data_IF_425163729827
#
_entry.id   IF_425163729827
#
_cell.length_a   1.000
_cell.length_b   1.000
_cell.length_c   1.000
_cell.angle_alpha   90.00
_cell.angle_beta   90.00
_cell.angle_gamma   90.00
#
_symmetry.space_group_name_H-M   'P 1'
#
loop_
_entity.id
_entity.type
_entity.pdbx_description
1 polymer ?
#
# COMPACT_ATOMS: atom_id res chain seq x y z
N UNK A 1 -4.35 6.26 29.59
CA UNK A 1 -5.26 5.53 29.60
C UNK A 1 -5.33 4.69 28.48
N UNK A 2 -5.09 2.78 29.01
CA UNK A 2 -5.31 1.80 27.57
C UNK A 2 -6.32 2.29 26.40
N UNK A 3 -7.44 2.42 26.94
CA UNK A 3 -8.87 2.50 26.34
C UNK A 3 -8.56 3.67 25.36
N UNK A 4 -8.17 4.67 25.14
CA UNK A 4 -7.95 5.89 24.89
C UNK A 4 -6.82 5.42 23.58
N UNK A 5 -5.71 4.90 24.46
CA UNK A 5 -4.23 4.53 23.49
C UNK A 5 -5.29 3.76 22.05
N UNK A 6 -5.80 2.85 22.48
CA UNK A 6 -6.55 1.50 21.10
C UNK A 6 -6.88 2.81 20.63
N UNK A 7 -8.15 3.29 20.54
CA UNK A 7 -8.96 4.04 20.10
C UNK A 7 -8.59 4.98 18.70
N UNK A 8 -7.06 5.49 19.41
CA UNK A 8 -6.17 6.61 18.91
C UNK A 8 -5.87 5.46 17.68
N UNK A 9 -5.45 4.48 18.14
CA UNK A 9 -4.72 3.68 17.43
C UNK A 9 -5.61 2.83 15.79
N UNK A 10 -6.85 2.36 16.55
CA UNK A 10 -7.68 2.29 15.46
C UNK A 10 -7.97 2.81 14.82
N UNK A 11 -8.24 4.09 14.62
CA UNK A 11 -8.21 5.21 14.28
C UNK A 11 -7.23 5.68 13.20
N UNK A 12 -6.12 5.50 13.50
CA UNK A 12 -4.88 5.42 12.48
C UNK A 12 -4.63 4.21 11.82
N UNK A 13 -5.13 3.01 12.05
CA UNK A 13 -4.68 2.11 11.18
C UNK A 13 -5.89 1.64 10.12
N UNK A 14 -7.19 2.24 10.54
CA UNK A 14 -8.43 2.65 9.83
C UNK A 14 -7.77 3.81 8.59
N UNK A 15 -7.18 4.66 8.90
CA UNK A 15 -7.02 5.40 7.55
C UNK A 15 -5.40 5.14 7.31
N UNK A 16 -5.11 4.55 7.76
CA UNK A 16 -3.98 3.65 7.04
C UNK A 16 -4.29 3.13 5.91
N UNK A 17 -5.09 1.63 6.38
CA UNK A 17 -5.61 1.31 5.19
C UNK A 17 -6.55 1.62 3.82
N UNK A 18 -7.24 2.44 4.35
CA UNK A 18 -7.99 3.82 3.04
C UNK A 18 -7.01 4.48 2.20
N UNK A 19 -5.89 4.85 2.70
CA UNK A 19 -4.74 5.10 1.93
C UNK A 19 -3.97 4.29 1.24
N UNK A 20 -4.25 3.03 2.01
CA UNK A 20 -2.73 1.35 1.12
C UNK A 20 -4.30 1.78 -0.25
N UNK A 21 -5.74 1.26 0.05
CA UNK A 21 -6.76 0.98 -1.02
C UNK A 21 -6.45 1.93 -2.12
N UNK A 22 -6.66 3.50 -1.73
CA UNK A 22 -7.12 4.51 -2.38
C UNK A 22 -5.34 4.61 -3.22
N UNK A 23 -4.77 4.46 -3.17
CA UNK A 23 -3.62 4.35 -3.82
C UNK A 23 -3.10 2.97 -4.77
N UNK A 24 -3.90 2.09 -4.73
CA UNK A 24 -3.85 0.69 -5.30
C UNK A 24 -4.89 0.91 -6.22
N UNK A 25 -6.37 1.75 -6.31
CA UNK A 25 -7.21 2.14 -6.79
C UNK A 25 -6.84 3.10 -8.04
N UNK A 26 -5.98 4.27 -7.77
CA UNK A 26 -5.40 5.13 -8.55
C UNK A 26 -4.51 4.45 -9.33
N UNK A 27 -3.48 3.74 -8.72
CA UNK A 27 -2.30 2.75 -9.88
C UNK A 27 -3.01 1.94 -10.77
N UNK A 28 -4.10 1.23 -10.33
CA UNK A 28 -4.99 0.24 -11.08
C UNK A 28 -5.75 1.29 -12.59
N UNK A 29 -6.38 2.81 -12.15
CA UNK A 29 -7.05 3.23 -13.25
C UNK A 29 -6.17 4.18 -13.94
N UNK A 30 -5.16 4.22 -13.13
CA UNK A 30 -3.70 4.72 -14.12
C UNK A 30 -3.40 4.05 -15.50
N UNK A 31 -2.97 2.80 -14.93
CA UNK A 31 -2.53 2.06 -15.62
C UNK A 31 -3.43 1.35 -16.75
N UNK A 32 -4.80 1.69 -16.43
CA UNK A 32 -5.65 1.19 -17.60
C UNK A 32 -5.77 2.53 -18.53
N UNK A 33 -5.92 3.52 -18.29
CA UNK A 33 -5.77 5.08 -18.70
C UNK A 33 -4.29 4.83 -19.66
N UNK A 34 -3.51 4.27 -19.25
CA UNK A 34 -2.15 4.48 -20.51
C UNK A 34 -1.86 3.34 -21.16
N UNK A 35 -2.70 2.45 -20.96
CA UNK A 35 -3.09 1.34 -21.65
C UNK A 35 -4.30 1.40 -22.60
N UNK A 36 -5.04 1.73 -22.73
CA UNK A 36 -6.41 2.45 -23.68
C UNK A 36 -5.87 3.85 -24.71
N UNK A 37 -4.83 4.38 -24.37
CA UNK A 37 -4.92 5.46 -25.41
C UNK A 37 -3.89 5.42 -26.39
N UNK A 38 -2.95 3.89 -26.72
CA UNK A 38 -2.26 3.77 -28.23
C UNK A 38 -3.13 2.57 -28.79
N UNK A 39 -4.05 1.73 -27.76
CA UNK A 39 -4.77 0.99 -28.73
C UNK A 39 -6.02 1.78 -29.80
N UNK A 40 -6.71 2.82 -28.70
CA UNK A 40 -8.07 3.74 -29.52
C UNK A 40 -7.47 4.27 -30.53
N UNK A 41 -6.01 5.10 -30.22
CA UNK A 41 -4.86 6.07 -31.30
C UNK A 41 -4.88 5.03 -32.67
N UNK A 42 -4.53 3.84 -32.07
CA UNK A 42 -4.34 2.53 -33.63
C UNK A 42 -5.83 2.09 -34.36
N UNK A 43 -6.95 2.33 -33.66
CA UNK A 43 -8.17 2.12 -33.90
C UNK A 43 -8.61 2.95 -34.93
N UNK A 44 -8.36 4.07 -34.07
CA UNK A 44 -8.68 5.39 -35.16
C UNK A 44 -7.43 5.67 -36.23
N UNK A 45 -6.61 4.81 -36.45
CA UNK A 45 -5.67 5.11 -37.70
C UNK A 45 -4.66 6.00 -37.87
N UNK A 46 -4.44 6.65 -36.71
CA UNK A 46 -3.74 7.97 -36.25
C UNK A 46 -2.29 7.51 -35.74
N UNK A 47 -0.73 8.74 -36.54
CA UNK A 47 -0.03 8.54 -36.16
C UNK A 47 0.29 8.23 -34.74
N UNK A 48 1.72 7.42 -34.25
CA UNK A 48 1.49 7.25 -33.01
C UNK A 48 2.87 8.40 -32.20
N UNK A 49 2.83 9.56 -33.22
CA UNK A 49 3.15 10.92 -32.62
C UNK A 49 1.93 11.36 -31.97
N UNK A 50 0.86 10.95 -32.53
CA UNK A 50 -0.39 11.59 -31.79
C UNK A 50 -0.80 11.07 -30.21
N UNK A 51 -0.73 12.36 -29.49
CA UNK A 51 -0.80 11.52 -27.88
C UNK A 51 -0.05 10.93 -27.38
N UNK A 52 1.87 10.80 -28.08
CA UNK A 52 2.70 10.65 -27.37
C UNK A 52 2.91 10.87 -25.79
N UNK A 53 2.87 12.40 -26.01
CA UNK A 53 3.09 13.42 -24.52
C UNK A 53 2.24 12.98 -23.71
N UNK A 54 1.06 12.61 -23.76
CA UNK A 54 0.00 11.76 -22.78
C UNK A 54 0.15 10.66 -22.26
N UNK A 55 0.68 9.76 -22.87
CA UNK A 55 0.97 8.37 -22.65
C UNK A 55 2.52 8.57 -21.64
N UNK A 56 3.64 9.73 -21.73
CA UNK A 56 4.60 9.29 -21.34
C UNK A 56 4.22 10.20 -19.86
N UNK A 57 3.44 10.76 -19.66
CA UNK A 57 3.00 11.47 -18.88
C UNK A 57 1.76 10.68 -17.87
N UNK A 58 1.09 9.45 -18.30
CA UNK A 58 0.46 8.70 -17.47
C UNK A 58 1.83 7.73 -17.07
N UNK A 59 2.51 7.55 -17.71
CA UNK A 59 3.38 6.46 -16.91
C UNK A 59 4.63 6.99 -16.22
N UNK A 60 4.55 8.62 -16.25
CA UNK A 60 5.17 9.02 -15.18
C UNK A 60 4.42 9.20 -14.08
N UNK A 61 3.02 9.55 -14.16
CA UNK A 61 2.36 9.36 -12.89
C UNK A 61 2.28 7.69 -12.02
N UNK A 62 2.00 7.07 -13.30
CA UNK A 62 2.07 5.77 -12.74
C UNK A 62 3.44 5.26 -12.19
N UNK A 63 4.44 5.87 -12.26
CA UNK A 63 5.78 5.45 -11.34
C UNK A 63 5.94 6.52 -10.47
N UNK A 64 5.15 7.53 -10.08
CA UNK A 64 5.12 8.02 -8.46
C UNK A 64 4.13 7.30 -8.09
N UNK A 65 3.17 6.76 -8.12
CA UNK A 65 2.08 6.29 -7.64
C UNK A 65 2.47 4.98 -7.15
N UNK A 66 3.85 3.96 -7.99
CA UNK A 66 4.10 2.92 -7.30
C UNK A 66 5.09 3.37 -6.01
N UNK A 67 5.86 5.02 -6.39
CA UNK A 67 6.57 5.11 -5.10
C UNK A 67 5.89 5.62 -4.20
N UNK A 68 4.69 6.20 -4.33
CA UNK A 68 3.84 6.65 -3.09
C UNK A 68 2.73 4.84 -2.15
N UNK A 69 3.10 3.86 -3.20
CA UNK A 69 2.85 2.89 -2.65
C UNK A 69 3.50 1.94 -1.40
N UNK A 70 5.26 2.13 -2.02
CA UNK A 70 6.12 1.57 -1.62
C UNK A 70 6.20 2.16 -0.28
N UNK A 71 5.90 3.87 0.15
CA UNK A 71 6.10 4.75 1.00
C UNK A 71 5.08 4.48 2.10
N UNK A 72 4.14 4.40 1.76
CA UNK A 72 2.97 3.73 2.41
C UNK A 72 2.93 2.23 3.09
N UNK A 73 3.78 1.47 2.22
CA UNK A 73 4.11 0.15 2.86
C UNK A 73 5.12 0.40 4.00
N UNK A 74 5.53 1.25 3.80
CA UNK A 74 7.21 1.26 4.82
C UNK A 74 6.27 2.46 6.56
N UNK A 75 5.28 3.00 5.99
CA UNK A 75 4.60 3.62 7.30
C UNK A 75 4.09 2.44 7.81
N UNK A 76 3.17 1.88 7.44
CA UNK A 76 2.61 0.51 7.98
C UNK A 76 3.39 -0.19 8.40
N UNK A 77 4.82 -0.22 8.11
CA UNK A 77 5.91 -1.29 9.07
C UNK A 77 5.96 -0.71 10.42
N UNK A 78 6.17 0.76 10.15
CA UNK A 78 7.18 1.84 11.28
C UNK A 78 5.87 2.18 12.54
N UNK A 79 4.51 2.09 12.33
CA UNK A 79 3.17 2.16 13.03
C UNK A 79 3.13 0.54 13.47
N UNK A 80 3.55 -0.43 12.78
CA UNK A 80 3.32 -1.39 13.46
C UNK A 80 4.16 -1.49 14.77
N UNK A 81 5.33 -1.07 14.51
CA UNK A 81 6.91 -0.88 15.54
C UNK A 81 6.34 -0.08 16.73
N UNK A 82 5.98 0.90 16.34
CA UNK A 82 4.83 1.99 16.90
C UNK A 82 4.20 2.00 18.43
N UNK A 83 3.31 0.75 17.81
CA UNK A 83 2.63 0.39 18.25
C UNK A 83 3.01 -0.41 20.04
N UNK A 84 4.40 -1.37 20.36
CA UNK A 84 4.88 -1.23 20.78
C UNK A 84 5.16 -0.08 21.81
N UNK A 85 5.55 0.64 21.78
CA UNK A 85 5.83 2.10 22.34
C UNK A 85 4.79 2.20 23.20
N UNK A 86 3.57 2.39 22.58
CA UNK A 86 2.16 2.70 23.61
C UNK A 86 1.68 1.76 24.00
N UNK A 87 2.19 0.55 24.05
CA UNK A 87 1.61 -0.43 25.00
C UNK A 87 0.35 -1.36 24.69
N UNK A 88 0.43 -1.64 23.31
CA UNK A 88 -0.33 -1.87 22.39
C UNK A 88 0.20 -2.84 21.59
N UNK A 89 1.65 -3.73 22.04
CA UNK A 89 2.13 -4.66 21.11
C UNK A 89 1.57 -6.07 21.11
N UNK A 90 0.59 -6.22 22.16
CA UNK A 90 -0.54 -7.74 22.21
C UNK A 90 -1.59 -7.35 21.16
N UNK A 91 -1.70 -6.12 20.46
CA UNK A 91 -2.84 -5.72 19.69
C UNK A 91 -2.35 -6.34 18.10
N UNK A 92 -3.37 -7.08 17.06
CA UNK A 92 -2.93 -6.72 15.96
C UNK A 92 -3.76 -6.18 14.92
N UNK A 93 -3.80 -5.32 14.05
CA UNK A 93 -3.84 -4.82 12.98
C UNK A 93 -3.46 -5.79 11.77
N UNK A 94 -4.31 -5.93 11.16
CA UNK A 94 -4.35 -7.10 9.64
C UNK A 94 -5.28 -7.13 8.79
N UNK A 95 -5.69 -7.13 7.65
CA UNK A 95 -7.13 -8.00 6.97
C UNK A 95 -6.24 -8.79 6.04
N UNK A 96 -5.35 -8.92 5.60
CA UNK A 96 -4.71 -10.13 4.17
C UNK A 96 -4.09 -10.89 4.88
N UNK A 97 -4.05 -12.58 4.31
CA UNK A 97 -2.91 -13.08 4.21
C UNK A 97 -1.39 -12.79 4.41
N UNK A 98 -0.34 -12.62 4.98
CA UNK A 98 0.76 -11.80 4.40
C UNK A 98 1.55 -13.26 3.85
N UNK A 99 2.21 -13.25 2.68
CA UNK A 99 3.14 -14.67 1.95
C UNK A 99 4.02 -15.05 3.41
N UNK A 100 4.58 -16.17 2.81
CA UNK A 100 5.05 -17.19 3.78
C UNK A 100 6.13 -16.54 4.28
N UNK A 101 7.25 -15.73 3.72
CA UNK A 101 8.14 -15.48 4.24
C UNK A 101 7.90 -14.35 5.38
N UNK A 102 6.97 -13.71 5.14
CA UNK A 102 6.65 -12.27 6.37
C UNK A 102 5.70 -13.04 7.67
N UNK A 103 4.69 -13.98 7.24
CA UNK A 103 4.69 -14.57 8.62
C UNK A 103 5.30 -15.78 9.18
N UNK A 104 6.63 -16.43 8.74
CA UNK A 104 7.81 -17.41 9.18
C UNK A 104 8.44 -16.43 9.86
N UNK A 105 8.67 -15.04 9.81
CA UNK A 105 9.46 -13.86 10.64
C UNK A 105 8.64 -13.90 12.12
N UNK A 106 7.79 -13.41 12.03
CA UNK A 106 6.62 -13.46 13.67
C UNK A 106 6.05 -14.83 13.87
N UNK A 107 6.34 -15.99 13.34
CA UNK A 107 6.07 -17.33 13.69
C UNK A 107 7.73 -17.52 14.72
N UNK A 108 8.70 -16.90 14.25
CA UNK A 108 9.67 -17.58 14.81
C UNK A 108 9.87 -17.03 15.92
N UNK A 109 9.68 -15.51 15.70
CA UNK A 109 9.61 -14.69 17.40
C UNK A 109 9.11 -15.07 18.13
N UNK A 110 7.69 -15.27 17.82
CA UNK A 110 6.48 -16.00 18.87
C UNK A 110 7.25 -17.68 19.58
N UNK A 111 8.28 -18.44 18.92
CA UNK A 111 8.87 -19.30 19.30
C UNK A 111 10.17 -19.67 20.36
N UNK A 112 11.28 -18.31 20.19
CA UNK A 112 11.57 -17.57 20.81
C UNK A 112 11.03 -17.16 22.02
N UNK A 113 10.13 -16.81 22.61
CA UNK A 113 9.68 -16.24 23.99
C UNK A 113 9.60 -17.67 25.01
N UNK A 114 10.37 -17.47 26.21
CA UNK A 114 10.48 -18.63 26.84
C UNK A 114 9.29 -18.03 27.92
N UNK A 115 8.77 -19.57 28.21
CA UNK A 115 7.42 -19.54 29.08
C UNK A 115 8.09 -19.04 30.71
N UNK A 116 7.38 -18.02 30.80
CA UNK A 116 7.72 -17.22 32.14
C UNK A 116 6.28 -17.55 33.15
#
# INVERSE_FOLDING_TARGET
MLKQRRMIADQVAASLFEAEAAIDAALAKTAGLAGVMPSLRTDAGLSALVGQGAVERASEAIALLAQARRAICETHKELDAAKTQIGLGAVMYGGMEKPPEASARVRQIMRVAPAA
#
